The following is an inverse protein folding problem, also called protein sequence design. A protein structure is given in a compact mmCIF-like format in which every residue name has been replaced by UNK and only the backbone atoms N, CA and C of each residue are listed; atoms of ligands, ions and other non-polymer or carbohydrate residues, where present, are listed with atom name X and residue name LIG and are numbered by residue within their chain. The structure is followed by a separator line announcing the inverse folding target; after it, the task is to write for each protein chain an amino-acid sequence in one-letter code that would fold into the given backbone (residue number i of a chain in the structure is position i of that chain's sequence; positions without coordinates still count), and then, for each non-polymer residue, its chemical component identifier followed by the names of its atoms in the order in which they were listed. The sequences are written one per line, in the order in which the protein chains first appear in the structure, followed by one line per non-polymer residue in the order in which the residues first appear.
data_IF_055802922591
#
_entry.id   IF_055802922591
#
_cell.length_a   1.000
_cell.length_b   1.000
_cell.length_c   1.000
_cell.angle_alpha   90.00
_cell.angle_beta   90.00
_cell.angle_gamma   90.00
#
_symmetry.space_group_name_H-M   'P 1'
#
loop_
_entity.id
_entity.type
_entity.pdbx_description
1 polymer ?
#
# COMPACT_ATOMS: atom_id res chain seq x y z
N UNK A 1 -19.13 -20.85 3.65
CA UNK A 1 -17.85 -21.37 3.67
C UNK A 1 -17.01 -20.26 4.07
N UNK A 2 -16.51 -19.79 4.29
CA UNK A 2 -15.22 -19.16 5.01
C UNK A 2 -14.23 -19.30 3.83
N UNK A 3 -13.80 -18.64 2.88
CA UNK A 3 -13.09 -18.72 1.52
C UNK A 3 -11.72 -18.12 2.46
N UNK A 4 -11.47 -19.25 2.64
CA UNK A 4 -9.90 -18.88 4.01
C UNK A 4 -8.95 -18.56 3.01
N UNK A 5 -8.62 -16.83 3.06
CA UNK A 5 -7.12 -16.07 2.91
C UNK A 5 -6.15 -17.09 3.50
N UNK A 6 -5.35 -17.84 2.81
CA UNK A 6 -4.12 -18.16 2.79
C UNK A 6 -2.68 -16.93 2.20
N UNK A 7 -2.12 -16.29 3.31
CA UNK A 7 -0.84 -16.14 2.77
C UNK A 7 0.27 -16.51 4.01
N UNK A 8 1.35 -16.01 2.82
CA UNK A 8 2.59 -16.42 3.15
C UNK A 8 3.59 -15.01 3.56
N UNK A 9 4.02 -15.36 5.05
CA UNK A 9 4.95 -14.35 4.89
C UNK A 9 6.45 -14.69 4.38
N UNK A 10 7.29 -13.70 3.92
CA UNK A 10 8.38 -13.96 2.87
C UNK A 10 9.40 -12.70 4.30
N UNK A 11 9.59 -13.53 5.15
CA UNK A 11 11.03 -13.39 6.48
C UNK A 11 12.20 -13.03 6.08
N UNK A 12 12.68 -13.65 4.78
CA UNK A 12 14.51 -13.41 5.12
C UNK A 12 14.83 -12.14 4.38
N UNK A 13 14.07 -11.43 3.99
CA UNK A 13 14.30 -10.35 2.98
C UNK A 13 14.46 -8.80 4.42
N UNK A 14 13.40 -9.10 5.09
CA UNK A 14 13.52 -7.88 6.11
C UNK A 14 14.40 -8.05 7.48
N UNK A 15 14.75 -9.21 7.30
CA UNK A 15 15.94 -9.05 8.84
C UNK A 15 17.27 -8.50 8.14
N UNK A 16 17.92 -8.08 6.82
CA UNK A 16 18.61 -7.75 6.15
C UNK A 16 19.02 -6.89 6.52
N UNK A 17 20.39 -6.22 7.20
CA UNK A 17 21.10 -5.03 7.58
C UNK A 17 21.77 -4.17 6.49
N UNK A 18 21.72 -4.61 5.78
CA UNK A 18 22.38 -4.12 4.46
C UNK A 18 21.97 -4.57 3.45
N UNK A 19 22.00 -3.83 1.99
CA UNK A 19 21.58 -3.91 1.12
C UNK A 19 22.30 -5.22 0.11
N UNK A 20 23.51 -5.58 0.69
CA UNK A 20 24.22 -7.14 0.11
C UNK A 20 23.09 -8.46 0.71
N UNK A 21 22.86 -8.14 1.73
CA UNK A 21 22.78 -9.02 2.55
C UNK A 21 20.72 -9.60 2.01
N UNK A 22 20.18 -8.18 2.05
CA UNK A 22 18.84 -7.84 1.64
C UNK A 22 19.13 -9.04 -0.32
N UNK A 23 20.03 -8.36 -1.22
CA UNK A 23 20.43 -9.16 -2.14
C UNK A 23 20.37 -10.71 -2.14
N UNK A 24 21.08 -11.26 -1.30
CA UNK A 24 21.62 -12.43 -1.25
C UNK A 24 20.51 -13.07 -0.74
N UNK A 25 19.69 -12.55 0.51
CA UNK A 25 18.09 -13.04 0.71
C UNK A 25 16.96 -13.48 -0.52
N UNK A 26 16.81 -11.89 -1.41
CA UNK A 26 16.27 -12.29 -2.39
C UNK A 26 16.72 -13.27 -3.48
N UNK A 27 17.78 -13.62 -3.68
CA UNK A 27 18.50 -14.76 -4.90
C UNK A 27 17.87 -15.83 -4.39
N UNK A 28 18.36 -15.86 -2.74
CA UNK A 28 17.78 -17.75 -2.29
C UNK A 28 16.03 -17.86 -2.09
N UNK A 29 15.23 -16.72 -2.38
CA UNK A 29 13.95 -16.97 -1.89
C UNK A 29 13.31 -17.14 -3.76
N UNK A 30 12.79 -18.50 -3.41
CA UNK A 30 12.51 -18.82 -4.82
C UNK A 30 10.81 -18.12 -5.52
N UNK A 31 10.46 -17.75 -4.37
CA UNK A 31 8.78 -16.63 -4.75
C UNK A 31 9.50 -15.19 -4.82
N UNK A 32 10.67 -14.86 -4.31
CA UNK A 32 11.33 -13.31 -4.57
C UNK A 32 12.04 -13.43 -5.86
N UNK A 33 12.68 -14.30 -6.02
CA UNK A 33 14.00 -14.29 -7.57
C UNK A 33 12.59 -14.84 -8.43
N UNK A 34 11.34 -15.40 -8.48
CA UNK A 34 10.66 -15.18 -10.17
C UNK A 34 9.79 -13.67 -9.99
N UNK A 35 9.90 -12.77 -9.46
CA UNK A 35 9.54 -11.87 -9.55
C UNK A 35 10.09 -10.94 -10.58
N UNK A 36 8.90 -9.96 -11.54
CA UNK A 36 9.71 -9.67 -12.31
C UNK A 36 10.45 -8.29 -11.87
N UNK A 37 11.28 -7.53 -12.40
CA UNK A 37 12.09 -6.57 -12.12
C UNK A 37 10.98 -5.26 -11.26
N UNK A 38 9.81 -5.20 -11.90
CA UNK A 38 8.69 -4.43 -11.98
C UNK A 38 8.13 -4.59 -10.32
N UNK A 39 7.68 -5.84 -10.06
CA UNK A 39 6.83 -6.33 -8.80
C UNK A 39 8.44 -6.11 -7.57
N UNK A 40 9.51 -6.14 -7.95
CA UNK A 40 10.74 -5.95 -6.94
C UNK A 40 10.50 -4.52 -6.46
N UNK A 41 10.50 -3.75 -7.51
CA UNK A 41 10.47 -2.07 -7.13
C UNK A 41 9.36 -1.85 -6.43
N UNK A 42 8.44 -2.51 -6.65
CA UNK A 42 6.91 -2.25 -5.90
C UNK A 42 6.96 -3.29 -4.76
N UNK A 43 7.43 -3.56 -4.17
CA UNK A 43 7.36 -4.29 -3.35
C UNK A 43 9.02 -4.03 -2.21
N UNK A 44 9.75 -3.89 -2.45
CA UNK A 44 10.66 -3.89 -1.74
C UNK A 44 11.57 -1.88 -1.56
N UNK A 45 11.35 -1.14 -2.52
CA UNK A 45 11.35 0.05 -2.59
C UNK A 45 10.74 0.80 -1.28
N UNK A 46 11.37 1.64 -1.05
CA UNK A 46 10.75 2.81 -0.06
C UNK A 46 9.84 3.81 -0.47
N UNK A 47 9.78 3.44 -2.12
CA UNK A 47 8.83 4.52 -2.52
C UNK A 47 7.93 4.02 -2.30
N UNK A 48 6.77 5.52 -2.79
CA UNK A 48 5.54 5.28 -2.27
C UNK A 48 4.89 4.63 -3.87
N UNK A 49 3.86 4.04 -3.22
CA UNK A 49 3.36 2.93 -4.42
C UNK A 49 2.08 3.53 -5.25
N UNK A 50 1.08 5.15 -4.88
CA UNK A 50 1.24 5.72 -5.28
C UNK A 50 1.60 6.36 -6.74
N UNK A 51 2.72 6.47 -6.65
CA UNK A 51 3.54 7.22 -7.35
C UNK A 51 4.29 6.14 -8.68
N UNK A 52 4.20 5.41 -7.97
CA UNK A 52 4.72 3.77 -8.42
C UNK A 52 3.49 3.13 -9.89
N UNK A 53 2.66 3.68 -9.23
CA UNK A 53 1.52 3.25 -9.88
C UNK A 53 1.24 4.05 -11.41
N UNK A 54 0.89 5.09 -11.08
CA UNK A 54 1.07 6.46 -11.80
C UNK A 54 1.95 6.43 -12.66
N UNK A 55 3.29 6.49 -12.59
CA UNK A 55 4.70 5.95 -13.56
C UNK A 55 4.27 4.50 -14.42
N UNK A 56 3.89 3.43 -13.74
CA UNK A 56 3.38 2.30 -14.48
C UNK A 56 2.13 2.54 -15.11
N UNK A 57 1.49 2.90 -15.01
CA UNK A 57 0.52 3.07 -15.66
C UNK A 57 -0.12 4.26 -16.93
N UNK A 58 1.37 5.36 -16.77
CA UNK A 58 1.41 6.41 -17.60
C UNK A 58 0.39 7.20 -17.08
N UNK A 59 0.01 7.26 -15.83
CA UNK A 59 -1.36 7.92 -15.01
C UNK A 59 -1.20 8.96 -14.66
N UNK A 60 -2.02 10.25 -14.94
CA UNK A 60 -1.86 11.34 -14.45
C UNK A 60 -1.81 11.46 -13.41
N UNK A 61 -2.43 10.97 -12.66
CA UNK A 61 -3.04 10.38 -11.13
C UNK A 61 -3.63 9.28 -10.80
N UNK A 62 -3.35 9.31 -9.53
CA UNK A 62 -3.71 7.81 -8.98
C UNK A 62 -4.91 8.60 -8.00
N UNK A 63 -6.25 7.87 -8.06
CA UNK A 63 -7.03 8.31 -7.04
C UNK A 63 -7.46 7.15 -6.11
N UNK A 64 -7.91 8.31 -5.38
CA UNK A 64 -8.34 7.70 -3.62
C UNK A 64 -9.75 7.31 -3.36
N UNK A 65 -9.92 6.17 -3.36
CA UNK A 65 -11.38 5.97 -2.47
C UNK A 65 -11.40 5.72 -1.24
N UNK A 66 -11.10 6.46 -0.50
CA UNK A 66 -11.65 6.19 1.01
C UNK A 66 -12.32 5.24 1.70
N UNK A 67 -12.55 4.32 1.90
CA UNK A 67 -13.45 3.10 2.15
C UNK A 67 -14.16 2.98 3.61
N UNK A 68 -12.98 3.49 4.35
CA UNK A 68 -13.22 3.88 5.71
C UNK A 68 -12.22 4.64 6.68
N UNK A 69 -12.24 5.77 7.33
CA UNK A 69 -11.64 6.48 8.25
C UNK A 69 -11.87 6.26 9.47
N UNK A 70 -11.49 6.42 10.93
CA UNK A 70 -12.35 6.49 12.01
C UNK A 70 -11.44 6.10 13.12
N UNK A 71 -11.57 6.25 14.34
CA UNK A 71 -10.70 5.74 15.28
C UNK A 71 -10.88 4.30 15.37
N UNK A 72 -9.81 3.62 15.35
CA UNK A 72 -9.86 2.30 15.56
C UNK A 72 -10.29 1.87 17.09
N UNK A 73 -11.04 0.91 17.69
CA UNK A 73 -11.68 0.42 18.17
C UNK A 73 -11.70 -0.96 18.70
N UNK A 74 -10.08 -1.44 17.35
CA UNK A 74 -9.99 -2.55 17.95
C UNK A 74 -11.07 -3.83 16.94
N UNK A 75 -12.00 -3.37 16.66
CA UNK A 75 -13.17 -4.08 16.48
C UNK A 75 -13.09 -4.37 14.63
N UNK A 76 -13.02 -5.45 14.18
CA UNK A 76 -12.91 -5.93 13.24
C UNK A 76 -11.72 -6.20 12.41
N UNK A 77 -10.60 -5.76 11.69
CA UNK A 77 -9.87 -6.12 11.47
C UNK A 77 -8.62 -6.01 12.26
N UNK A 78 -7.57 -6.88 12.31
CA UNK A 78 -6.29 -6.95 13.63
C UNK A 78 -5.78 -5.89 13.63
N UNK A 79 -5.32 -4.89 14.57
CA UNK A 79 -4.11 -3.95 14.10
C UNK A 79 -2.81 -4.65 13.98
N UNK A 80 -1.89 -4.62 12.89
CA UNK A 80 -0.75 -5.20 13.29
C UNK A 80 0.25 -5.02 14.84
N UNK A 81 0.96 -5.63 15.25
CA UNK A 81 1.64 -5.79 16.51
C UNK A 81 2.11 -3.90 16.53
N UNK A 82 2.70 -3.96 15.31
CA UNK A 82 3.70 -2.42 15.55
C UNK A 82 2.59 -0.90 15.72
N UNK A 83 1.03 -1.56 15.65
CA UNK A 83 0.52 -0.27 15.72
C UNK A 83 0.46 0.57 17.59
N UNK A 84 1.08 -0.86 18.33
CA UNK A 84 1.49 -0.27 19.91
C UNK A 84 2.57 0.90 20.00
N UNK A 85 3.57 0.82 18.94
CA UNK A 85 4.64 1.97 18.53
C UNK A 85 4.06 3.09 18.52
N UNK A 86 2.73 3.57 17.89
CA UNK A 86 2.12 4.68 17.61
C UNK A 86 2.11 4.61 19.04
N UNK A 87 2.73 6.62 19.38
CA UNK A 87 2.18 7.08 20.62
C UNK A 87 1.18 8.50 20.39
N UNK A 88 -0.17 8.32 21.55
CA UNK A 88 -1.24 9.27 21.04
C UNK A 88 -2.13 8.74 21.89
N UNK A 89 -3.31 9.21 21.90
CA UNK A 89 -4.68 9.22 22.69
C UNK A 89 -5.26 8.31 21.73
N UNK A 90 -5.94 8.55 20.38
CA UNK A 90 -6.74 8.21 19.67
C UNK A 90 -5.83 7.30 18.37
N UNK A 91 -6.04 6.37 18.05
CA UNK A 91 -5.42 5.59 16.94
C UNK A 91 -6.38 5.73 15.63
N UNK A 92 -6.38 6.48 15.11
CA UNK A 92 -7.00 6.66 13.44
C UNK A 92 -6.62 5.70 12.52
N UNK A 93 -7.58 4.83 12.10
CA UNK A 93 -7.81 3.48 11.36
C UNK A 93 -7.95 4.38 9.59
N UNK A 94 -7.32 4.32 8.50
CA UNK A 94 -8.05 4.45 6.92
C UNK A 94 -8.00 3.55 6.01
N UNK A 95 -8.71 3.08 5.80
CA UNK A 95 -8.34 1.99 4.79
C UNK A 95 -9.41 2.91 3.37
N UNK A 96 -8.07 2.58 2.11
CA UNK A 96 -8.39 2.93 0.51
C UNK A 96 -8.41 2.06 -0.22
N UNK A 97 -8.78 2.31 -1.47
CA UNK A 97 -8.44 1.54 -2.74
C UNK A 97 -8.20 2.75 -3.60
N UNK A 98 -7.06 2.17 -4.09
CA UNK A 98 -6.02 3.03 -5.21
C UNK A 98 -6.56 2.74 -6.62
N UNK A 99 -7.06 3.73 -7.31
CA UNK A 99 -7.07 3.44 -8.94
C UNK A 99 -6.40 4.48 -9.87
N UNK A 100 -5.51 3.89 -10.48
CA UNK A 100 -4.64 4.67 -11.50
C UNK A 100 -5.77 5.49 -12.65
N UNK A 101 -6.00 6.39 -12.72
CA UNK A 101 -6.64 7.29 -13.60
C UNK A 101 -5.65 6.42 -15.07
N UNK A 102 -6.67 5.50 -15.99
CA UNK A 102 -6.30 5.12 -17.42
C UNK A 102 -6.28 7.04 -18.37
N UNK A 103 -5.30 6.60 -18.98
CA UNK A 103 -5.02 7.43 -20.36
C UNK A 103 -5.87 6.54 -21.40
N UNK A 104 -6.29 7.55 -22.29
CA UNK A 104 -6.97 6.89 -23.60
C UNK A 104 -5.98 7.12 -24.26
N UNK A 105 -5.87 6.44 -25.26
CA UNK A 105 -4.93 6.29 -26.31
C UNK A 105 -3.75 7.51 -27.16
N UNK A 106 -4.72 9.02 -26.68
CA UNK A 106 -4.32 10.10 -26.95
C UNK A 106 -3.65 10.80 -25.39
N UNK A 107 -3.75 10.22 -24.68
CA UNK A 107 -2.61 10.31 -23.38
C UNK A 107 -3.70 11.27 -22.65
N UNK A 108 -5.18 11.19 -23.03
CA UNK A 108 -6.10 11.90 -22.42
C UNK A 108 -6.76 10.95 -21.03
N UNK A 109 -6.91 11.99 -20.05
CA UNK A 109 -7.52 10.83 -19.14
C UNK A 109 -8.89 10.30 -19.49
N UNK A 110 -9.09 9.23 -19.36
CA UNK A 110 -10.34 8.59 -19.61
C UNK A 110 -11.29 8.89 -18.37
N UNK A 111 -11.80 10.21 -18.40
CA UNK A 111 -12.86 10.58 -17.61
C UNK A 111 -14.49 9.54 -18.02
N UNK A 112 -14.62 8.88 -17.42
CA UNK A 112 -15.06 7.30 -17.64
C UNK A 112 -16.74 8.05 -17.83
N UNK A 113 -16.99 7.97 -19.06
CA UNK A 113 -18.28 8.24 -19.95
C UNK A 113 -19.06 6.70 -20.46
N UNK A 114 -17.99 5.49 -20.40
CA UNK A 114 -18.10 4.13 -20.57
C UNK A 114 -18.39 3.29 -19.14
N UNK A 115 -19.15 3.66 -18.42
CA UNK A 115 -19.95 2.61 -18.02
C UNK A 115 -19.12 2.04 -16.98
N UNK A 116 -17.79 1.54 -16.53
CA UNK A 116 -17.77 1.09 -15.40
C UNK A 116 -15.84 1.52 -14.68
N UNK A 117 -16.46 1.98 -13.56
CA UNK A 117 -15.47 2.17 -12.70
C UNK A 117 -13.64 1.67 -12.77
N UNK A 118 -12.55 1.78 -13.26
CA UNK A 118 -11.70 0.97 -13.52
C UNK A 118 -11.19 -0.11 -12.22
N UNK A 119 -10.98 -1.32 -12.02
CA UNK A 119 -11.00 -1.97 -11.27
C UNK A 119 -9.48 -1.24 -9.62
N UNK A 120 -9.67 -1.30 -9.07
CA UNK A 120 -8.51 -0.70 -8.17
C UNK A 120 -7.33 -1.88 -8.14
N UNK A 121 -5.98 -1.12 -8.03
CA UNK A 121 -4.88 -1.62 -8.46
C UNK A 121 -4.15 -1.59 -7.11
N UNK A 122 -4.43 -1.40 -5.81
CA UNK A 122 -4.13 -1.35 -4.60
C UNK A 122 -5.07 -1.47 -3.57
N UNK A 123 -5.42 -2.25 -2.44
CA UNK A 123 -5.68 -1.75 -1.83
C UNK A 123 -4.79 -1.67 -0.29
N UNK A 124 -5.26 -0.56 0.68
CA UNK A 124 -4.20 0.09 1.57
C UNK A 124 -4.99 0.38 3.19
N UNK A 125 -4.13 0.11 4.08
CA UNK A 125 -4.71 0.05 5.44
C UNK A 125 -3.67 0.61 6.41
N UNK A 126 -3.68 1.96 6.99
CA UNK A 126 -2.75 2.53 7.92
C UNK A 126 -3.32 3.03 9.27
N UNK A 127 -2.57 3.11 9.83
CA UNK A 127 -2.82 3.48 11.58
C UNK A 127 -1.96 4.47 11.88
N UNK A 128 -3.06 5.25 12.78
CA UNK A 128 -1.91 6.69 12.73
C UNK A 128 -2.65 7.51 14.20
N UNK A 129 -1.71 7.63 14.87
CA UNK A 129 -2.22 8.86 16.24
C UNK A 129 -3.34 9.96 15.34
N UNK A 130 -3.79 10.16 15.84
CA UNK A 130 -4.93 11.62 15.52
C UNK A 130 -4.13 12.44 15.39
N UNK A 131 -3.09 12.88 16.04
CA UNK A 131 -2.40 14.30 16.27
C UNK A 131 -1.44 13.86 14.68
N UNK A 132 -0.90 13.07 14.43
CA UNK A 132 0.03 12.97 12.98
C UNK A 132 -1.25 12.86 11.80
N UNK A 133 -2.13 11.71 11.87
CA UNK A 133 -3.23 11.89 10.86
C UNK A 133 -3.71 13.23 10.58
N UNK A 134 -3.83 14.19 10.99
CA UNK A 134 -3.91 15.59 11.35
C UNK A 134 -3.32 16.78 10.69
N UNK A 135 -2.18 16.40 10.97
CA UNK A 135 -1.10 16.87 11.04
C UNK A 135 -0.37 16.60 9.09
N UNK A 136 -0.40 15.43 9.03
CA UNK A 136 0.24 15.22 7.75
C UNK A 136 -0.93 14.36 6.49
N UNK A 137 -2.06 14.90 7.30
CA UNK A 137 -3.25 13.90 5.88
C UNK A 137 -4.34 15.11 6.07
N UNK A 138 -3.90 16.34 6.03
CA UNK A 138 -5.10 17.24 6.23
C UNK A 138 -6.19 16.65 4.93
N UNK A 139 -5.98 16.56 3.60
CA UNK A 139 -7.14 16.14 2.52
C UNK A 139 -7.20 14.96 2.33
N UNK A 140 -8.32 14.86 3.55
CA UNK A 140 -8.67 13.29 3.45
C UNK A 140 -8.93 12.62 2.31
N UNK A 141 -9.33 13.18 1.20
CA UNK A 141 -9.48 12.38 -0.30
C UNK A 141 -8.33 12.18 -0.92
N UNK A 142 -7.49 12.86 -0.52
CA UNK A 142 -6.09 12.76 -1.15
C UNK A 142 -4.96 11.60 -0.54
N UNK A 143 -4.17 11.13 -1.67
CA UNK A 143 -3.56 10.09 -1.35
C UNK A 143 -2.80 10.76 -0.13
N UNK A 144 -2.06 10.11 0.75
CA UNK A 144 -0.89 10.14 1.50
C UNK A 144 0.52 10.73 0.75
N UNK A 145 0.89 10.27 -0.40
CA UNK A 145 1.83 10.96 -0.92
C UNK A 145 1.69 12.45 -1.72
N UNK A 146 0.35 12.52 -1.89
CA UNK A 146 0.09 14.33 -2.49
C UNK A 146 -0.12 15.12 -1.37
N UNK A 147 -0.65 14.38 0.08
CA UNK A 147 -0.70 15.27 1.17
C UNK A 147 1.06 15.72 1.86
N UNK A 148 1.42 14.59 1.51
CA UNK A 148 3.28 14.66 1.92
C UNK A 148 4.07 15.72 1.43
N UNK A 149 3.55 15.72 -0.11
CA UNK A 149 4.55 16.60 -1.28
C UNK A 149 4.28 18.06 -1.29
N UNK A 150 3.07 18.24 -0.85
CA UNK A 150 2.57 19.43 -0.22
C UNK A 150 3.04 20.29 0.33
N UNK A 151 3.49 19.63 1.55
CA UNK A 151 3.65 19.98 2.48
C UNK A 151 5.22 20.14 2.63
N UNK A 152 6.10 19.44 1.29
CA UNK A 152 7.63 18.94 1.35
C UNK A 152 8.09 17.81 2.59
N UNK A 153 7.43 17.17 3.09
CA UNK A 153 7.29 16.08 4.27
C UNK A 153 7.85 14.67 3.26
N UNK A 154 9.05 14.42 3.90
CA UNK A 154 9.48 13.26 3.86
C UNK A 154 9.86 12.13 4.57
N UNK A 155 8.83 10.93 4.16
CA UNK A 155 9.17 9.89 5.46
C UNK A 155 9.66 8.80 4.94
N UNK A 156 11.12 8.37 6.02
CA UNK A 156 11.45 6.94 6.21
C UNK A 156 10.20 5.99 5.78
N UNK A 157 10.37 5.03 5.73
CA UNK A 157 9.77 3.76 4.96
C UNK A 157 10.52 2.69 5.47
N UNK A 158 10.43 1.95 6.59
CA UNK A 158 10.72 0.68 6.97
C UNK A 158 10.23 -0.68 6.60
N UNK A 159 10.49 -1.07 5.77
CA UNK A 159 9.75 -2.29 5.38
C UNK A 159 9.43 -3.73 6.39
N UNK A 160 8.42 -3.69 6.90
CA UNK A 160 8.76 -4.66 8.25
C UNK A 160 8.63 -6.30 7.34
N UNK A 161 7.66 -6.70 6.96
CA UNK A 161 7.15 -7.62 6.10
C UNK A 161 6.52 -7.46 4.51
N UNK A 162 7.06 -8.52 3.81
CA UNK A 162 6.35 -8.72 2.55
C UNK A 162 5.88 -10.47 2.25
N UNK A 163 4.57 -10.27 1.97
CA UNK A 163 3.56 -11.21 2.14
C UNK A 163 2.69 -11.66 0.08
N UNK A 164 2.54 -13.19 -0.08
CA UNK A 164 1.85 -13.28 -0.87
C UNK A 164 0.65 -14.30 0.21
N UNK A 165 -0.81 -14.29 -1.18
CA UNK A 165 -1.66 -15.35 -0.55
C UNK A 165 -2.43 -14.65 -1.48
N UNK A 166 -3.94 -15.85 -1.04
CA UNK A 166 -5.13 -15.57 -2.01
C UNK A 166 -6.20 -14.83 -1.00
N UNK A 167 -7.09 -14.59 -1.51
CA UNK A 167 -8.25 -13.50 -0.85
C UNK A 167 -9.71 -13.60 -1.44
N UNK A 168 -10.27 -14.54 -1.50
CA UNK A 168 -11.96 -13.94 -2.45
C UNK A 168 -12.69 -12.72 -2.08
N UNK A 169 -12.23 -12.00 -0.97
CA UNK A 169 -12.62 -10.18 -0.91
C UNK A 169 -12.12 -9.88 -2.20
N UNK A 170 -10.75 -9.73 -2.09
CA UNK A 170 -10.13 -9.28 -2.77
C UNK A 170 -10.11 -9.61 -4.80
N UNK A 171 -9.83 -10.71 -4.80
CA UNK A 171 -10.36 -11.12 -5.91
C UNK A 171 -11.66 -10.32 -6.92
N UNK A 172 -12.84 -10.41 -5.53
CA UNK A 172 -14.04 -10.03 -5.99
C UNK A 172 -13.60 -8.14 -6.59
N UNK A 173 -13.06 -7.30 -5.24
CA UNK A 173 -12.70 -6.50 -5.58
C UNK A 173 -11.70 -5.69 -6.33
N UNK A 174 -10.81 -6.49 -6.96
CA UNK A 174 -10.17 -6.10 -8.11
C UNK A 174 -10.26 -6.92 -8.94
N UNK A 175 -11.31 -7.56 -9.14
CA UNK A 175 -11.82 -8.26 -10.63
C UNK A 175 -10.36 -8.93 -11.21
N UNK A 176 -10.05 -9.85 -10.16
CA UNK A 176 -8.39 -10.43 -10.77
C UNK A 176 -8.39 -11.48 -9.50
N UNK A 177 -7.68 -12.43 -10.61
CA UNK A 177 -7.51 -13.49 -9.16
C UNK A 177 -5.97 -13.68 -8.80
N UNK A 178 -6.64 -14.44 -7.57
CA UNK A 178 -4.63 -14.23 -7.13
C UNK A 178 -3.49 -15.09 -7.38
N UNK A 179 -2.86 -15.11 -6.92
CA UNK A 179 -2.17 -14.77 -5.53
C UNK A 179 -1.89 -13.11 -5.54
N UNK A 180 -1.80 -12.96 -4.50
CA UNK A 180 -1.98 -11.54 -4.20
C UNK A 180 -0.73 -11.07 -3.50
N UNK A 181 0.02 -9.99 -3.66
CA UNK A 181 1.10 -9.52 -3.12
C UNK A 181 0.79 -8.37 -2.12
N UNK A 182 1.36 -8.45 -0.61
CA UNK A 182 1.40 -6.86 0.24
C UNK A 182 2.54 -6.88 0.70
N UNK A 183 2.51 -5.65 1.42
CA UNK A 183 3.71 -4.97 1.95
C UNK A 183 3.45 -4.43 3.38
N UNK A 184 4.09 -4.60 4.70
CA UNK A 184 3.74 -4.01 5.92
C UNK A 184 4.99 -3.07 6.05
N UNK A 185 4.61 -1.82 6.21
CA UNK A 185 5.45 -0.94 6.73
C UNK A 185 5.26 0.20 7.82
N UNK A 186 6.44 0.91 8.64
CA UNK A 186 6.34 1.75 9.53
C UNK A 186 6.60 2.83 8.38
N UNK A 187 5.93 4.16 8.90
CA UNK A 187 6.90 5.51 8.81
C UNK A 187 7.25 6.13 10.12
N UNK A 188 8.59 6.22 9.43
CA UNK A 188 9.34 7.74 10.53
C UNK A 188 9.37 8.54 10.06
N UNK A 189 8.99 9.42 11.01
CA UNK A 189 9.24 11.30 10.72
C UNK A 189 10.43 11.32 11.54
N UNK A 190 11.37 12.14 10.78
CA UNK A 190 12.74 12.45 11.65
C UNK A 190 12.65 13.91 12.78
N UNK A 191 11.17 13.55 13.18
CA UNK A 191 11.45 14.84 14.32
C UNK A 191 11.24 14.44 15.85
#
# INVERSE_FOLDING_TARGET
CDAASSWFALDPVLSARDDATAMASMRSDVALSALSPTWRMLLLSDGSVTRHLAVLYGARKTEVEVRWQGEDDGVGRAAPNDVKMIKGDKIIRREVFLRPSALDGDGRGVDGDGGGATPPAVYASSWWSETEMTKFMPERESSMWANLRTQHVELYREIRMVYCGHSAELEEVFQAKGPFWGRHYIFWNGG
#
